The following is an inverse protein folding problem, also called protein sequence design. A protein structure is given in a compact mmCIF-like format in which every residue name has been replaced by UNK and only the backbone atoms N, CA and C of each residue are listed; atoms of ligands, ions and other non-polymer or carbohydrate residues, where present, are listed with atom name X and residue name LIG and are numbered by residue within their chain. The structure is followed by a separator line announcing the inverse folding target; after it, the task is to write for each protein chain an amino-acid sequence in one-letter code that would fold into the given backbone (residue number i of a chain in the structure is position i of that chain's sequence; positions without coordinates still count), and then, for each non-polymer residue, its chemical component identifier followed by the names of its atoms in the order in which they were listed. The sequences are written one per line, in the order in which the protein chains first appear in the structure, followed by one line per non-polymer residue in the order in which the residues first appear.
data_IF_110885670781
#
_entry.id   IF_110885670781
#
_cell.length_a   1.000
_cell.length_b   1.000
_cell.length_c   1.000
_cell.angle_alpha   90.00
_cell.angle_beta   90.00
_cell.angle_gamma   90.00
#
_symmetry.space_group_name_H-M   'P 1'
#
loop_
_entity.id
_entity.type
_entity.pdbx_description
1 polymer ?
#
# COMPACT_ATOMS: atom_id res chain seq x y z
N UNK A 1 -24.94 -18.06 33.00
CA UNK A 1 -24.47 -16.79 32.05
C UNK A 1 -25.88 -16.13 31.55
N UNK A 2 -26.44 -14.74 31.66
CA UNK A 2 -27.51 -13.66 31.20
C UNK A 2 -27.43 -13.46 30.01
N UNK A 3 -28.95 -13.75 29.51
CA UNK A 3 -29.00 -13.30 27.59
C UNK A 3 -28.18 -11.98 27.14
N UNK A 4 -28.16 -11.07 28.05
CA UNK A 4 -27.15 -9.69 28.04
C UNK A 4 -25.64 -10.24 27.67
N UNK A 5 -25.55 -10.83 28.37
CA UNK A 5 -23.56 -11.57 28.70
C UNK A 5 -23.58 -11.72 26.67
N UNK A 6 -24.68 -12.55 26.51
CA UNK A 6 -24.62 -13.07 24.71
C UNK A 6 -24.81 -11.93 23.83
N UNK A 7 -25.46 -11.43 24.11
CA UNK A 7 -25.89 -9.92 23.02
C UNK A 7 -24.81 -9.06 22.70
N UNK A 8 -24.39 -8.75 24.52
CA UNK A 8 -23.00 -7.53 24.36
C UNK A 8 -21.80 -8.67 23.51
N UNK A 9 -21.43 -9.41 23.57
CA UNK A 9 -20.65 -10.31 23.26
C UNK A 9 -20.46 -10.22 21.19
N UNK A 10 -21.99 -10.59 21.22
CA UNK A 10 -22.38 -10.48 19.20
C UNK A 10 -22.09 -8.94 19.49
N UNK A 11 -22.29 -7.83 20.14
CA UNK A 11 -22.45 -6.38 19.47
C UNK A 11 -20.96 -6.12 19.59
N UNK A 12 -19.95 -6.88 20.37
CA UNK A 12 -18.46 -6.29 20.63
C UNK A 12 -17.67 -7.42 18.81
N UNK A 13 -18.61 -8.36 18.96
CA UNK A 13 -18.23 -8.57 17.28
C UNK A 13 -18.77 -8.36 16.40
N UNK A 14 -19.73 -6.90 16.63
CA UNK A 14 -20.47 -6.26 15.46
C UNK A 14 -19.41 -4.82 15.58
N UNK A 15 -19.21 -4.46 17.04
CA UNK A 15 -18.25 -3.15 16.91
C UNK A 15 -16.62 -3.31 16.43
N UNK A 16 -16.69 -4.89 15.78
CA UNK A 16 -15.11 -4.73 15.00
C UNK A 16 -15.26 -3.74 14.32
N UNK A 17 -14.32 -2.51 14.94
CA UNK A 17 -13.39 -1.54 13.91
C UNK A 17 -12.47 -2.24 13.55
N UNK A 18 -11.97 -3.32 13.73
CA UNK A 18 -10.89 -4.45 13.62
C UNK A 18 -11.14 -5.47 12.94
N UNK A 19 -12.61 -6.16 12.25
CA UNK A 19 -12.93 -6.94 11.60
C UNK A 19 -12.30 -6.62 9.87
N UNK A 20 -10.92 -6.61 10.34
CA UNK A 20 -10.03 -6.51 9.23
C UNK A 20 -10.05 -8.21 9.19
N UNK A 21 -10.82 -8.21 8.04
CA UNK A 21 -10.39 -10.19 7.67
C UNK A 21 -8.98 -10.17 7.52
N UNK A 22 -8.71 -11.66 8.42
CA UNK A 22 -7.30 -12.19 8.89
C UNK A 22 -6.95 -12.20 7.19
N UNK A 23 -7.62 -12.61 6.23
CA UNK A 23 -6.67 -13.13 4.72
C UNK A 23 -7.66 -12.26 4.10
N UNK A 24 -6.77 -12.19 2.33
CA UNK A 24 -7.59 -10.93 1.34
C UNK A 24 -7.12 -11.53 0.72
N UNK A 25 -7.95 -11.80 -0.43
CA UNK A 25 -8.15 -12.01 -2.05
C UNK A 25 -7.29 -11.29 -3.08
N UNK A 26 -6.29 -12.03 -3.67
CA UNK A 26 -5.50 -11.36 -4.92
C UNK A 26 -5.69 -9.87 -5.43
N UNK A 27 -7.44 -9.39 -6.08
CA UNK A 27 -7.83 -9.12 -6.62
C UNK A 27 -7.69 -7.23 -5.47
N UNK A 28 -8.56 -8.10 -3.99
CA UNK A 28 -8.35 -7.08 -3.10
C UNK A 28 -6.69 -6.63 -2.69
N UNK A 29 -6.29 -6.98 -2.62
CA UNK A 29 -4.71 -7.13 -2.12
C UNK A 29 -3.79 -6.61 -3.24
N UNK A 30 -4.06 -6.54 -4.18
CA UNK A 30 -4.08 -5.66 -5.64
C UNK A 30 -4.47 -4.35 -5.50
N UNK A 31 -5.66 -4.03 -5.33
CA UNK A 31 -6.15 -2.95 -5.14
C UNK A 31 -5.76 -1.88 -3.82
N UNK A 32 -5.81 -2.36 -2.94
CA UNK A 32 -5.44 -2.11 -1.77
C UNK A 32 -4.24 -1.64 -1.84
N UNK A 33 -3.36 -2.24 -1.81
CA UNK A 33 -1.64 -2.12 -2.15
C UNK A 33 -1.03 -1.10 -3.22
N UNK A 34 -1.65 -0.91 -4.10
CA UNK A 34 -1.85 0.09 -5.37
C UNK A 34 -2.17 1.35 -4.74
N UNK A 35 -3.43 1.37 -4.04
CA UNK A 35 -4.17 2.78 -3.16
C UNK A 35 -3.39 2.69 -2.55
N UNK A 36 -2.47 2.20 -1.28
CA UNK A 36 -1.56 3.10 -0.44
C UNK A 36 -0.61 3.29 -0.50
N UNK A 37 0.14 3.17 -2.33
CA UNK A 37 1.35 3.59 -2.70
C UNK A 37 0.49 4.73 -3.44
N UNK A 38 -0.50 4.78 -3.88
CA UNK A 38 -0.95 5.74 -4.44
C UNK A 38 -1.28 7.58 -3.00
N UNK A 39 -1.66 7.03 -2.04
CA UNK A 39 -1.90 7.69 -0.74
C UNK A 39 -0.15 8.31 -0.58
N UNK A 40 0.60 7.21 -0.61
CA UNK A 40 1.93 7.56 0.18
C UNK A 40 2.38 8.75 -1.29
N UNK A 41 2.64 8.59 -2.36
CA UNK A 41 3.07 9.37 -3.51
C UNK A 41 2.27 10.95 -3.08
N UNK A 42 0.73 10.61 -3.21
CA UNK A 42 -0.28 11.66 -3.15
C UNK A 42 0.37 12.83 -1.48
N UNK A 43 0.57 12.30 -0.78
CA UNK A 43 0.76 13.01 0.38
C UNK A 43 1.91 13.59 0.67
N UNK A 44 2.94 12.21 0.13
CA UNK A 44 4.54 13.14 -0.13
C UNK A 44 5.04 14.22 -0.71
N UNK A 45 4.38 14.00 -2.16
CA UNK A 45 4.28 15.30 -3.10
C UNK A 45 3.63 16.68 -2.48
N UNK A 46 2.39 15.98 -1.75
CA UNK A 46 1.49 17.63 -1.22
C UNK A 46 2.77 17.91 0.27
N UNK A 47 3.52 17.34 0.61
CA UNK A 47 4.42 17.68 1.55
C UNK A 47 5.64 18.92 0.91
N UNK A 48 5.92 18.05 -0.37
CA UNK A 48 6.88 18.66 -0.65
C UNK A 48 6.80 20.06 -1.58
N UNK A 49 5.33 20.20 -2.57
CA UNK A 49 4.96 20.91 -2.79
C UNK A 49 4.72 22.30 -2.10
N UNK A 50 4.06 21.80 -0.36
CA UNK A 50 3.50 23.03 0.74
C UNK A 50 4.82 23.54 0.97
N UNK A 51 6.27 23.02 0.82
CA UNK A 51 7.50 23.51 1.77
C UNK A 51 8.34 24.06 0.73
N UNK A 52 8.08 23.64 -0.77
CA UNK A 52 8.37 24.55 -1.82
C UNK A 52 7.57 25.85 -1.75
N UNK A 53 6.67 25.64 -1.97
CA UNK A 53 5.63 27.26 -1.90
C UNK A 53 6.05 28.04 -0.68
N UNK A 54 5.91 27.82 0.19
CA UNK A 54 6.45 29.01 1.16
C UNK A 54 7.95 29.18 1.39
N UNK A 55 8.80 27.71 0.81
CA UNK A 55 10.17 28.68 0.27
C UNK A 55 10.33 29.96 -1.21
N UNK A 56 9.01 30.07 -1.83
CA UNK A 56 8.88 30.81 -3.03
C UNK A 56 8.05 32.22 -2.06
N UNK A 57 7.68 32.22 -1.25
CA UNK A 57 6.78 33.03 -0.02
C UNK A 57 7.69 33.56 0.45
N UNK A 58 7.85 33.41 1.01
CA UNK A 58 9.09 33.42 2.38
C UNK A 58 10.51 32.68 2.59
N UNK A 59 11.77 33.26 1.36
CA UNK A 59 12.49 32.72 1.03
C UNK A 59 13.78 33.10 2.26
N UNK A 60 13.79 34.01 2.83
CA UNK A 60 14.64 34.08 4.03
C UNK A 60 14.64 33.24 5.00
N UNK A 61 13.26 33.49 5.64
CA UNK A 61 12.42 32.70 7.16
C UNK A 61 12.54 30.91 6.38
N UNK A 62 12.34 30.32 5.48
CA UNK A 62 12.69 28.98 5.18
C UNK A 62 13.81 29.11 4.75
N UNK A 63 14.97 29.31 4.48
CA UNK A 63 16.04 29.34 4.39
C UNK A 63 17.03 29.02 6.05
N UNK A 64 16.44 29.53 6.63
CA UNK A 64 16.68 29.79 7.93
C UNK A 64 16.44 28.29 8.53
N UNK A 65 14.75 27.78 8.75
CA UNK A 65 14.41 27.31 9.35
C UNK A 65 14.68 25.79 8.60
N UNK A 66 14.98 25.83 7.40
CA UNK A 66 15.49 24.84 6.79
C UNK A 66 17.04 24.17 7.70
N UNK A 67 17.18 24.94 7.11
CA UNK A 67 18.86 25.01 7.82
C UNK A 67 19.16 24.40 9.51
N UNK A 68 18.34 25.22 10.22
CA UNK A 68 18.67 24.93 11.46
C UNK A 68 17.12 23.36 11.79
N UNK A 69 16.82 23.21 11.43
CA UNK A 69 15.41 21.94 11.29
C UNK A 69 15.98 20.77 10.02
N UNK A 70 16.76 20.43 9.28
CA UNK A 70 16.72 19.70 8.30
C UNK A 70 15.92 18.29 8.38
N UNK A 71 16.61 17.85 9.82
CA UNK A 71 16.22 16.99 10.54
C UNK A 71 14.76 16.30 11.19
N UNK A 72 14.29 17.95 11.50
CA UNK A 72 12.82 17.15 11.28
C UNK A 72 12.12 17.78 10.48
N UNK A 73 12.08 18.35 9.18
CA UNK A 73 11.79 18.22 8.17
C UNK A 73 11.89 16.57 7.27
N UNK A 74 13.59 16.04 7.58
CA UNK A 74 13.67 14.42 7.35
C UNK A 74 12.43 13.93 7.99
N UNK A 75 12.37 13.43 8.99
CA UNK A 75 11.42 12.61 9.75
C UNK A 75 9.73 13.28 9.52
N UNK A 76 9.64 14.33 9.15
CA UNK A 76 7.90 14.54 8.53
C UNK A 76 7.53 13.96 7.01
N UNK A 77 8.14 14.34 6.19
CA UNK A 77 8.80 13.74 5.07
C UNK A 77 8.63 12.03 5.07
N UNK A 78 9.20 11.33 6.44
CA UNK A 78 9.44 9.89 6.04
C UNK A 78 8.74 9.33 6.93
N UNK A 79 7.28 9.85 7.61
CA UNK A 79 6.29 9.29 7.94
C UNK A 79 5.39 9.10 7.24
N UNK A 80 5.38 9.51 6.13
CA UNK A 80 4.12 8.56 5.42
C UNK A 80 4.59 7.61 4.66
N UNK A 81 6.00 7.44 4.43
CA UNK A 81 6.39 6.38 3.61
C UNK A 81 6.59 5.17 5.32
N UNK A 82 6.81 5.43 6.41
CA UNK A 82 7.05 4.62 7.37
C UNK A 82 5.24 4.18 7.70
N UNK A 83 4.35 4.58 7.68
CA UNK A 83 2.83 4.36 7.75
C UNK A 83 2.65 3.38 6.37
N UNK A 84 2.78 4.12 4.89
CA UNK A 84 2.46 3.32 3.89
C UNK A 84 3.28 1.49 3.96
N UNK A 85 4.40 1.83 4.54
CA UNK A 85 5.33 0.47 4.77
C UNK A 85 4.89 -0.52 5.71
N UNK A 86 4.29 0.00 6.85
CA UNK A 86 3.59 -0.64 7.84
C UNK A 86 2.58 -1.17 7.13
N UNK A 87 1.67 -0.56 6.44
CA UNK A 87 0.46 -1.27 5.38
C UNK A 87 0.69 -2.21 4.80
N UNK A 88 1.91 -1.96 3.71
CA UNK A 88 1.91 -2.51 3.01
C UNK A 88 2.30 -4.29 3.64
N UNK A 89 3.27 -3.94 4.51
CA UNK A 89 3.37 -5.42 5.45
C UNK A 89 2.03 -6.63 6.17
N UNK A 90 1.35 -5.33 6.41
CA UNK A 90 0.12 -6.31 6.97
C UNK A 90 -0.60 -6.67 5.70
N UNK A 91 -0.63 -6.02 4.78
CA UNK A 91 -1.79 -6.29 3.39
C UNK A 91 -0.83 -7.74 2.79
N UNK A 92 0.81 -7.94 3.07
CA UNK A 92 1.19 -9.36 2.68
C UNK A 92 1.07 -10.56 3.43
N UNK A 93 1.07 -10.03 4.94
CA UNK A 93 0.92 -11.44 5.45
C UNK A 93 -0.59 -11.41 5.61
N UNK A 94 -1.80 -11.08 5.24
CA UNK A 94 -2.91 -11.27 4.96
C UNK A 94 -3.18 -12.09 3.84
N UNK A 95 -2.37 -11.79 2.46
CA UNK A 95 -2.55 -11.96 1.59
C UNK A 95 -1.54 -13.87 1.51
N UNK A 96 -0.64 -14.15 2.37
CA UNK A 96 0.32 -14.82 2.68
C UNK A 96 -0.81 -15.86 3.45
N UNK A 97 -1.58 -15.35 4.82
CA UNK A 97 -2.63 -16.22 5.24
C UNK A 97 -3.44 -16.61 4.16
N UNK A 98 -4.45 -15.95 3.37
CA UNK A 98 -5.02 -16.29 2.02
C UNK A 98 -4.77 -17.89 1.40
N UNK A 99 -3.02 -17.95 1.10
CA UNK A 99 -2.63 -18.97 0.80
C UNK A 99 -2.11 -19.98 1.72
N UNK A 100 -2.82 -20.00 2.66
CA UNK A 100 -2.93 -20.79 3.81
C UNK A 100 -1.00 -20.95 4.10
N UNK A 101 -0.48 -20.13 4.13
CA UNK A 101 0.94 -19.59 4.30
C UNK A 101 1.14 -18.94 5.55
N UNK A 102 2.63 -19.53 6.06
CA UNK A 102 2.87 -18.48 7.22
C UNK A 102 3.57 -16.98 7.42
N UNK A 103 2.67 -16.22 8.48
CA UNK A 103 2.82 -14.69 7.94
C UNK A 103 4.40 -14.07 7.87
N UNK A 104 5.41 -14.75 8.18
CA UNK A 104 6.68 -14.67 8.46
C UNK A 104 7.70 -14.70 6.85
N UNK A 105 6.98 -15.64 6.03
CA UNK A 105 7.33 -15.60 4.80
C UNK A 105 7.49 -14.03 4.15
N UNK A 106 6.47 -12.94 4.33
CA UNK A 106 7.01 -12.17 4.32
C UNK A 106 8.07 -11.08 4.33
N UNK A 107 9.13 -12.02 5.22
CA UNK A 107 10.30 -11.39 5.21
C UNK A 107 11.52 -11.79 3.63
N UNK A 108 10.78 -12.19 2.73
CA UNK A 108 11.42 -12.99 1.20
C UNK A 108 11.05 -11.45 0.77
N UNK A 109 9.89 -10.32 0.72
CA UNK A 109 10.30 -9.23 0.70
C UNK A 109 11.14 -8.45 0.78
N UNK A 110 12.52 -9.01 1.54
CA UNK A 110 12.96 -7.86 1.83
C UNK A 110 14.24 -8.56 1.78
N UNK A 111 14.66 -9.40 0.82
CA UNK A 111 15.70 -9.84 -0.28
C UNK A 111 15.64 -9.45 -1.67
N UNK A 112 16.50 -8.82 -2.31
CA UNK A 112 16.84 -8.40 -3.37
C UNK A 112 16.90 -9.11 -4.17
N UNK A 113 16.29 -9.14 -5.41
CA UNK A 113 15.76 -10.21 -6.77
C UNK A 113 14.98 -11.39 -6.31
N UNK A 114 14.37 -11.71 -5.13
CA UNK A 114 13.63 -12.37 -4.79
C UNK A 114 11.94 -11.92 -5.59
N UNK A 115 12.36 -10.39 -4.82
CA UNK A 115 10.82 -9.90 -5.01
C UNK A 115 10.30 -10.20 -6.20
N UNK A 116 11.08 -10.64 -7.47
CA UNK A 116 10.76 -10.57 -9.04
C UNK A 116 10.06 -11.59 -9.11
N UNK A 117 10.23 -12.73 -8.03
CA UNK A 117 9.31 -14.24 -8.28
C UNK A 117 7.77 -14.09 -6.75
N UNK A 118 8.23 -13.51 -6.02
CA UNK A 118 7.54 -13.39 -4.47
C UNK A 118 6.33 -12.20 -4.85
N UNK A 119 6.51 -11.06 -5.00
CA UNK A 119 5.40 -10.24 -5.35
C UNK A 119 4.57 -10.42 -6.63
N UNK A 120 4.92 -10.88 -7.99
CA UNK A 120 3.83 -11.38 -8.72
C UNK A 120 3.17 -13.19 -8.61
N UNK A 121 3.89 -13.80 -7.44
CA UNK A 121 3.39 -15.06 -7.03
C UNK A 121 2.02 -14.69 -5.96
N UNK A 122 2.26 -13.56 -5.31
CA UNK A 122 1.25 -12.70 -4.30
C UNK A 122 0.01 -11.53 -5.09
N UNK A 123 0.06 -11.87 -6.23
CA UNK A 123 -0.64 -11.13 -7.57
C UNK A 123 -1.40 -12.11 -8.38
N UNK A 124 -0.77 -13.41 -8.91
CA UNK A 124 -1.48 -14.29 -9.54
C UNK A 124 -1.86 -15.40 -8.69
N UNK A 125 -1.51 -15.84 -7.75
CA UNK A 125 -1.63 -16.94 -7.50
C UNK A 125 -3.06 -17.03 -6.81
N UNK A 126 -3.77 -18.10 -7.03
CA UNK A 126 -5.25 -17.91 -6.28
C UNK A 126 -5.09 -18.41 -4.69
N UNK A 127 -6.27 -17.67 -4.09
CA UNK A 127 -6.26 -17.73 -2.51
C UNK A 127 -6.56 -19.32 -2.65
N UNK A 128 -6.57 -19.85 -0.81
CA UNK A 128 -7.23 -21.29 -0.79
C UNK A 128 -8.77 -21.38 -0.58
N UNK A 129 -9.22 -22.27 -1.71
CA UNK A 129 -11.00 -22.77 -1.74
C UNK A 129 -11.56 -22.86 -0.38
N UNK A 130 -12.00 -22.67 0.20
CA UNK A 130 -13.40 -22.42 1.46
C UNK A 130 -12.20 -21.80 2.38
N UNK A 131 -12.72 -22.37 3.72
CA UNK A 131 -11.86 -21.91 4.58
C UNK A 131 -10.47 -22.68 5.38
N UNK A 132 -9.83 -21.83 5.61
CA UNK A 132 -7.86 -22.00 6.14
C UNK A 132 -8.09 -21.85 7.78
N UNK A 133 -6.97 -22.43 8.55
CA UNK A 133 -6.61 -22.02 9.78
C UNK A 133 -5.87 -20.62 10.27
N UNK A 134 -6.59 -19.68 9.24
CA UNK A 134 -6.74 -18.30 9.38
C UNK A 134 -7.80 -17.83 9.12
N UNK A 135 -8.78 -18.75 9.05
CA UNK A 135 -10.09 -18.29 8.75
C UNK A 135 -11.13 -18.52 7.45
N UNK A 136 -12.11 -17.88 7.29
CA UNK A 136 -13.22 -18.03 6.59
C UNK A 136 -12.63 -17.84 5.40
N UNK A 137 -13.13 -18.05 4.04
CA UNK A 137 -12.93 -17.72 2.65
C UNK A 137 -13.45 -15.99 2.78
N UNK A 138 -12.44 -15.27 2.38
CA UNK A 138 -12.79 -14.12 1.97
C UNK A 138 -13.69 -13.47 1.16
N UNK A 139 -14.55 -12.13 1.49
CA UNK A 139 -15.37 -12.10 0.79
C UNK A 139 -14.73 -11.63 -0.64
N UNK A 140 -15.52 -11.76 -1.93
CA UNK A 140 -15.08 -11.25 -3.04
C UNK A 140 -14.56 -9.70 -3.11
N UNK A 141 -14.50 -8.97 -3.78
CA UNK A 141 -13.42 -7.97 -4.14
C UNK A 141 -14.92 -7.12 -4.88
N UNK A 142 -15.26 -5.74 -4.34
CA UNK A 142 -16.15 -4.99 -4.40
C UNK A 142 -16.10 -4.29 -5.85
N UNK A 143 -17.04 -4.11 -6.56
CA UNK A 143 -16.98 -3.62 -8.51
C UNK A 143 -15.72 -2.14 -8.00
N UNK A 144 -15.45 -1.52 -7.16
CA UNK A 144 -14.46 -0.53 -6.47
C UNK A 144 -13.26 -0.97 -6.68
N UNK A 145 -13.45 -2.41 -6.26
CA UNK A 145 -11.24 -2.95 -6.00
C UNK A 145 -11.16 -3.25 -7.38
N UNK A 146 -11.93 -3.54 -8.15
CA UNK A 146 -11.54 -4.22 -9.54
C UNK A 146 -10.92 -2.71 -10.31
N UNK A 147 -11.81 -1.33 -10.55
CA UNK A 147 -11.60 -0.50 -10.86
C UNK A 147 -10.13 0.18 -10.43
N UNK A 148 -10.65 0.18 -9.11
CA UNK A 148 -8.56 0.62 -8.55
C UNK A 148 -7.17 -0.33 -8.62
N UNK A 149 -7.89 -1.39 -8.94
CA UNK A 149 -6.38 -2.74 -9.21
C UNK A 149 -6.02 -2.23 -10.75
N UNK A 150 -6.70 -1.66 -11.34
CA UNK A 150 -6.75 -1.08 -12.84
C UNK A 150 -5.96 0.08 -12.84
N UNK A 151 -6.12 0.79 -11.91
CA UNK A 151 -5.16 2.36 -12.12
C UNK A 151 -4.14 2.39 -12.10
N UNK A 152 -2.62 1.25 -10.84
CA UNK A 152 -1.64 1.12 -10.90
C UNK A 152 -1.07 0.74 -12.15
N UNK A 153 -1.96 -0.64 -12.75
CA UNK A 153 -1.27 -0.61 -13.78
C UNK A 153 -1.27 -0.25 -15.33
N UNK A 154 -2.35 0.75 -15.34
CA UNK A 154 -2.60 2.56 -16.22
C UNK A 154 -1.31 3.39 -16.45
N UNK A 155 -0.93 3.28 -14.99
CA UNK A 155 0.20 4.02 -14.35
C UNK A 155 1.54 3.37 -15.15
N UNK A 156 1.88 2.17 -14.72
CA UNK A 156 2.88 1.58 -15.40
C UNK A 156 2.90 1.54 -16.83
N UNK A 157 1.78 1.18 -17.07
CA UNK A 157 2.00 1.33 -18.67
C UNK A 157 2.62 2.69 -19.15
N UNK A 158 1.59 4.01 -19.32
CA UNK A 158 2.03 5.12 -19.19
C UNK A 158 3.29 5.54 -19.34
N UNK A 159 3.91 4.95 -18.00
CA UNK A 159 5.24 5.07 -17.44
C UNK A 159 6.11 4.87 -18.01
N UNK A 160 5.84 3.04 -19.23
CA UNK A 160 6.82 2.55 -20.03
C UNK A 160 6.53 3.31 -21.45
N UNK A 161 5.87 3.65 -21.91
CA UNK A 161 5.17 4.79 -22.89
C UNK A 161 6.16 5.81 -22.81
N UNK A 162 6.02 6.34 -22.03
CA UNK A 162 6.96 7.98 -21.64
C UNK A 162 8.35 7.30 -22.07
N UNK A 163 9.14 6.32 -20.98
CA UNK A 163 10.01 5.93 -21.02
C UNK A 163 10.35 5.57 -23.05
N UNK A 164 9.96 4.72 -23.02
CA UNK A 164 10.20 4.24 -24.89
C UNK A 164 10.06 4.98 -25.58
N UNK A 165 9.33 6.49 -25.42
CA UNK A 165 9.67 7.44 -26.04
C UNK A 165 10.57 8.59 -26.09
N UNK A 166 11.02 8.68 -24.90
CA UNK A 166 12.26 9.45 -24.76
C UNK A 166 13.35 9.21 -24.96
N UNK A 167 13.13 7.76 -25.26
CA UNK A 167 14.93 7.10 -25.74
C UNK A 167 14.32 7.42 -27.55
N UNK A 168 13.47 7.15 -28.18
CA UNK A 168 13.08 7.51 -29.75
C UNK A 168 13.02 9.19 -29.77
N UNK A 169 12.84 10.18 -29.04
CA UNK A 169 13.07 11.44 -29.33
C UNK A 169 14.62 11.54 -28.98
N UNK A 170 15.07 10.90 -28.55
CA UNK A 170 16.78 11.22 -28.45
C UNK A 170 17.31 10.61 -29.41
N UNK A 171 16.72 9.79 -30.04
CA UNK A 171 17.65 9.44 -30.90
C UNK A 171 17.11 10.16 -32.31
N UNK A 172 15.76 10.79 -32.52
CA UNK A 172 15.95 11.74 -33.89
C UNK A 172 16.54 12.78 -33.74
N UNK A 173 16.90 13.47 -32.54
CA UNK A 173 17.32 14.52 -32.44
C UNK A 173 18.94 14.06 -32.70
N UNK A 174 19.45 13.45 -32.01
CA UNK A 174 21.46 12.83 -32.15
C UNK A 174 21.46 12.65 -33.59
#
# INVERSE_FOLDING_TARGET
MTNITRKLNRLFERIIFFNIPSRINRIRYFARTGLNLLIVIVVFFSLIVGIHGLSIIFPGVMKEFINDNSYIILVVLGIPFCIGFINMIILRIKRLHDLNSKGWWVLLSFIPGVQVFFEPALFLIDGTKGDNKFGALPDKATKTEYIITGIPLFIIFIFILCVIGKDIYNRYIA
#
